data_IF_509641027802
#
_entry.id   IF_509641027802
#
_cell.length_a   1.000
_cell.length_b   1.000
_cell.length_c   1.000
_cell.angle_alpha   90.00
_cell.angle_beta   90.00
_cell.angle_gamma   90.00
#
_symmetry.space_group_name_H-M   'P 1'
#
loop_
_entity.id
_entity.type
_entity.pdbx_description
1 polymer ?
#
# COMPACT_ATOMS: atom_id res chain seq x y z
N UNK A 1 -19.25 5.90 21.11
CA UNK A 1 -18.71 6.88 20.37
C UNK A 1 -18.34 6.16 19.07
N UNK A 2 -17.50 6.78 17.91
CA UNK A 2 -17.47 6.31 16.68
C UNK A 2 -15.96 7.32 16.33
N UNK A 3 -15.46 6.70 15.35
CA UNK A 3 -14.11 7.54 14.53
C UNK A 3 -14.75 6.73 13.30
N UNK A 4 -13.90 7.76 12.07
CA UNK A 4 -14.07 7.03 10.67
C UNK A 4 -13.01 7.91 10.20
N UNK A 5 -12.25 6.50 9.34
CA UNK A 5 -10.58 6.75 8.82
C UNK A 5 -10.96 6.98 7.26
N UNK A 6 -10.22 7.50 6.64
CA UNK A 6 -9.79 7.07 5.21
C UNK A 6 -8.33 6.44 5.23
N UNK A 7 -8.68 5.19 5.14
CA UNK A 7 -7.70 3.97 4.69
C UNK A 7 -6.94 4.12 3.54
N UNK A 8 -5.77 5.02 3.45
CA UNK A 8 -5.21 5.24 1.88
C UNK A 8 -5.06 4.24 1.23
N UNK A 9 -4.60 3.62 0.08
CA UNK A 9 -3.56 3.12 -1.00
C UNK A 9 -2.22 3.54 -0.87
N UNK A 10 -1.38 2.92 -1.55
CA UNK A 10 -0.12 3.40 -1.85
C UNK A 10 0.17 2.72 -3.04
N UNK A 11 1.81 3.09 -3.73
CA UNK A 11 2.49 2.79 -4.47
C UNK A 11 4.12 2.64 -4.05
N UNK A 12 4.21 1.72 -4.80
CA UNK A 12 5.83 1.68 -4.68
C UNK A 12 6.56 2.46 -6.02
N UNK A 13 7.12 3.97 -5.50
CA UNK A 13 7.88 3.93 -6.71
C UNK A 13 9.42 3.80 -6.80
N UNK A 14 9.83 3.05 -5.91
CA UNK A 14 10.93 1.98 -5.92
C UNK A 14 10.61 1.57 -5.16
N UNK A 15 11.02 -0.28 -5.37
CA UNK A 15 11.40 -1.53 -4.42
C UNK A 15 12.36 -2.42 -5.01
N UNK A 16 13.17 -2.19 -3.82
CA UNK A 16 14.20 -3.12 -4.59
C UNK A 16 14.69 -4.23 -3.37
N UNK A 17 14.62 -5.64 -4.06
CA UNK A 17 14.48 -6.70 -3.16
C UNK A 17 15.95 -7.07 -3.22
N UNK A 18 16.85 -6.63 -2.10
CA UNK A 18 18.30 -7.57 -1.99
C UNK A 18 18.16 -8.88 -1.05
N UNK A 19 19.55 -9.21 -0.54
CA UNK A 19 19.26 -10.76 -0.36
C UNK A 19 18.84 -10.88 0.34
N UNK A 20 18.44 -12.24 0.92
CA UNK A 20 17.64 -13.45 1.84
C UNK A 20 18.82 -13.26 3.14
N UNK A 21 17.58 -12.86 4.48
CA UNK A 21 18.06 -12.60 5.47
C UNK A 21 18.25 -13.89 6.14
N UNK A 22 19.06 -13.88 7.85
CA UNK A 22 18.92 -15.48 8.04
C UNK A 22 17.66 -15.35 8.58
N UNK A 23 16.55 -14.49 8.54
CA UNK A 23 15.23 -14.73 9.41
C UNK A 23 14.42 -14.94 8.56
N UNK A 24 14.74 -15.78 6.88
CA UNK A 24 13.78 -16.04 5.90
C UNK A 24 12.72 -15.22 5.35
N UNK A 25 13.45 -13.58 5.71
CA UNK A 25 12.21 -12.44 4.54
C UNK A 25 13.88 -12.40 3.79
N UNK A 26 13.59 -10.86 3.00
CA UNK A 26 14.24 -9.96 2.33
C UNK A 26 14.73 -8.93 3.17
N UNK A 27 15.90 -8.59 2.59
CA UNK A 27 16.21 -6.85 2.71
C UNK A 27 15.26 -5.87 1.37
N UNK A 28 14.39 -4.70 1.89
CA UNK A 28 14.20 -4.21 1.19
C UNK A 28 14.07 -2.89 1.56
N UNK A 29 14.50 -2.44 0.26
CA UNK A 29 14.38 -0.69 -0.10
C UNK A 29 13.27 -0.73 -0.88
N UNK A 30 12.44 0.91 -0.32
CA UNK A 30 11.54 1.31 -1.18
C UNK A 30 11.16 2.69 -0.98
N UNK A 31 11.03 3.55 -1.69
CA UNK A 31 10.41 4.59 -2.07
C UNK A 31 8.81 4.34 -1.93
N UNK A 32 7.84 4.52 -0.91
CA UNK A 32 6.51 4.08 -0.55
C UNK A 32 5.89 5.84 -1.14
N UNK A 33 4.89 5.79 -1.47
CA UNK A 33 3.92 6.64 -1.74
C UNK A 33 2.34 6.14 -1.61
N UNK A 34 2.23 7.28 -0.55
CA UNK A 34 0.26 7.46 -0.24
C UNK A 34 -0.52 8.49 -1.35
N UNK A 35 -1.93 7.16 -1.83
CA UNK A 35 -1.95 7.95 -3.18
C UNK A 35 -3.69 8.12 -1.99
N UNK A 36 -4.76 9.07 -3.32
CA UNK A 36 -6.20 9.09 -2.84
C UNK A 36 -7.31 8.17 -3.66
N UNK A 37 -6.56 6.63 -3.42
CA UNK A 37 -7.54 5.82 -3.51
C UNK A 37 -7.60 5.03 -1.58
N UNK A 38 -9.08 5.34 -1.59
CA UNK A 38 -8.76 4.36 0.24
C UNK A 38 -10.25 3.71 0.40
N UNK A 39 -10.23 2.83 1.25
CA UNK A 39 -11.78 2.32 2.38
C UNK A 39 -11.95 3.13 2.79
N UNK A 40 -13.08 3.05 3.52
CA UNK A 40 -13.35 3.85 4.21
C UNK A 40 -13.70 2.73 5.60
N UNK A 41 -12.93 2.99 6.65
CA UNK A 41 -12.56 2.21 8.59
C UNK A 41 -13.80 3.21 9.12
N UNK A 42 -14.66 2.83 9.56
CA UNK A 42 -15.70 3.13 10.77
C UNK A 42 -15.08 2.42 12.04
N UNK A 43 -14.71 2.93 13.08
CA UNK A 43 -14.69 1.91 14.50
C UNK A 43 -15.84 2.83 15.45
N UNK A 44 -16.51 1.85 16.22
CA UNK A 44 -17.12 2.60 17.09
C UNK A 44 -17.08 1.35 18.48
N UNK A 45 -16.65 2.13 19.61
CA UNK A 45 -16.80 1.85 21.08
C UNK A 45 -17.82 1.31 21.39
N UNK A 46 -17.73 0.42 22.94
CA UNK A 46 -19.08 0.09 23.79
C UNK A 46 -20.06 -0.49 23.07
N UNK A 47 -19.43 -1.44 22.30
CA UNK A 47 -20.41 -2.52 21.44
C UNK A 47 -20.68 -4.02 22.39
N UNK A 48 -19.86 -3.88 23.65
CA UNK A 48 -20.16 -4.88 24.02
C UNK A 48 -19.80 -6.40 23.91
N UNK A 49 -19.13 -6.67 22.49
CA UNK A 49 -18.22 -7.44 21.95
C UNK A 49 -17.83 -6.88 20.48
N UNK A 50 -16.06 -7.34 20.29
CA UNK A 50 -15.55 -7.01 19.42
C UNK A 50 -15.97 -7.83 17.73
N UNK A 51 -15.96 -7.39 16.75
CA UNK A 51 -16.83 -7.83 15.48
C UNK A 51 -16.28 -6.74 14.56
N UNK A 52 -16.41 -7.51 13.13
CA UNK A 52 -15.59 -7.14 12.02
C UNK A 52 -17.39 -6.94 11.00
N UNK A 53 -17.56 -5.90 10.64
CA UNK A 53 -19.01 -5.76 9.43
C UNK A 53 -17.81 -4.95 8.23
N UNK A 54 -17.80 -5.85 7.00
CA UNK A 54 -17.11 -5.84 5.76
C UNK A 54 -18.47 -6.22 4.80
N UNK A 55 -18.06 -4.89 3.84
CA UNK A 55 -19.17 -4.75 2.47
C UNK A 55 -18.73 -6.20 1.73
N UNK A 56 -17.67 -6.70 1.72
CA UNK A 56 -16.72 -7.33 1.03
C UNK A 56 -16.06 -8.58 1.52
N UNK A 57 -16.44 -10.05 1.26
CA UNK A 57 -15.25 -10.95 1.74
C UNK A 57 -14.00 -11.05 1.54
N UNK A 58 -13.29 -10.54 2.56
CA UNK A 58 -11.79 -10.65 2.62
C UNK A 58 -11.17 -11.98 3.29
N UNK A 59 -11.88 -12.23 4.18
CA UNK A 59 -11.37 -13.12 5.28
C UNK A 59 -12.33 -14.56 5.36
N UNK A 60 -12.32 -15.34 5.52
CA UNK A 60 -12.87 -16.36 6.00
C UNK A 60 -13.77 -16.55 7.18
N UNK A 61 -12.82 -16.15 8.11
CA UNK A 61 -12.74 -15.91 9.31
C UNK A 61 -12.46 -14.19 9.65
N UNK A 62 -13.34 -13.71 10.22
CA UNK A 62 -13.29 -12.93 10.71
C UNK A 62 -12.05 -11.97 11.46
N UNK A 63 -11.75 -13.39 12.46
CA UNK A 63 -10.59 -13.02 13.13
C UNK A 63 -8.97 -13.05 12.79
N UNK A 64 -8.94 -12.93 11.55
CA UNK A 64 -7.93 -13.29 10.59
C UNK A 64 -7.76 -12.22 10.19
N UNK A 65 -8.80 -11.31 9.52
CA UNK A 65 -8.17 -9.58 9.37
C UNK A 65 -7.62 -9.40 9.81
N UNK A 66 -6.86 -8.07 9.32
CA UNK A 66 -5.52 -7.42 10.09
C UNK A 66 -6.93 -6.57 10.65
N UNK A 67 -8.01 -5.94 10.44
CA UNK A 67 -8.29 -5.11 11.71
C UNK A 67 -8.72 -5.63 12.51
N UNK A 68 -8.99 -6.48 12.63
CA UNK A 68 -9.28 -7.25 14.29
C UNK A 68 -8.30 -7.60 14.75
N UNK A 69 -7.27 -8.04 14.13
CA UNK A 69 -6.03 -8.05 14.62
C UNK A 69 -5.35 -7.37 15.12
N UNK A 70 -5.37 -5.86 14.40
CA UNK A 70 -5.02 -4.64 15.58
C UNK A 70 -5.56 -4.01 16.14
N UNK A 71 -7.17 -4.31 16.75
CA UNK A 71 -7.70 -4.33 17.49
C UNK A 71 -6.86 -5.04 18.92
N UNK A 72 -7.01 -6.70 18.47
CA UNK A 72 -6.82 -7.48 19.57
C UNK A 72 -5.13 -6.65 19.98
N UNK A 73 -4.35 -6.26 18.58
CA UNK A 73 -2.68 -6.18 19.61
C UNK A 73 -2.83 -4.61 20.08
N UNK A 74 -3.88 -3.70 19.92
CA UNK A 74 -3.77 -2.28 20.34
C UNK A 74 -4.26 -2.29 21.96
N UNK A 75 -5.31 -3.61 22.30
CA UNK A 75 -5.50 -3.61 23.67
C UNK A 75 -4.72 -4.23 24.50
N UNK A 76 -3.71 -5.40 23.71
CA UNK A 76 -3.08 -6.00 24.27
C UNK A 76 -1.62 -5.32 24.63
N UNK A 77 -0.88 -4.23 23.79
CA UNK A 77 0.14 -3.54 23.96
C UNK A 77 -0.42 -2.23 24.90
N UNK A 78 -1.13 -2.08 25.12
CA UNK A 78 -2.23 -0.53 25.92
C UNK A 78 -2.66 -1.33 27.33
N UNK A 79 -2.97 -2.11 27.48
CA UNK A 79 -3.23 -2.26 28.68
C UNK A 79 -4.58 -2.03 28.96
N UNK A 80 -5.31 -1.21 27.85
CA UNK A 80 -6.52 -0.75 27.92
C UNK A 80 -8.21 -1.93 28.12
N UNK A 81 -9.11 -1.64 28.93
CA UNK A 81 -9.98 -2.76 28.77
C UNK A 81 -11.16 -2.38 27.58
N UNK A 82 -11.19 -3.25 26.72
CA UNK A 82 -12.18 -3.22 25.73
C UNK A 82 -13.41 -2.78 26.32
N UNK A 83 -14.40 -2.76 25.86
CA UNK A 83 -15.83 -2.27 25.96
C UNK A 83 -16.51 -2.79 24.77
N UNK A 84 -15.92 -3.83 24.11
CA UNK A 84 -16.45 -4.05 22.83
C UNK A 84 -16.52 -3.24 21.44
N UNK A 85 -15.70 -3.56 20.55
CA UNK A 85 -14.99 -2.68 19.43
C UNK A 85 -16.24 -3.03 17.98
N UNK A 86 -16.95 -2.61 17.47
CA UNK A 86 -17.23 -2.83 16.27
C UNK A 86 -16.80 -2.29 15.02
N UNK A 87 -15.95 -2.93 14.36
CA UNK A 87 -15.07 -2.39 12.73
C UNK A 87 -16.48 -2.52 11.86
N UNK A 88 -16.37 -1.48 11.16
CA UNK A 88 -17.21 -1.40 9.54
C UNK A 88 -16.13 -1.17 8.37
N UNK A 89 -16.06 -1.59 7.73
CA UNK A 89 -14.73 -1.39 6.79
C UNK A 89 -15.81 -1.69 5.08
N UNK A 90 -15.52 -0.24 4.56
CA UNK A 90 -16.38 -0.45 2.97
C UNK A 90 -14.63 0.04 1.80
N UNK A 91 -14.83 -1.57 1.26
CA UNK A 91 -13.82 -2.11 0.31
C UNK A 91 -14.04 -1.10 -0.89
N UNK A 92 -12.84 -0.48 -1.48
CA UNK A 92 -12.59 0.02 -2.52
C UNK A 92 -10.91 -0.11 -3.12
N UNK A 93 -10.21 -0.63 -2.39
CA UNK A 93 -8.79 -0.64 -2.85
C UNK A 93 -9.00 -2.01 -3.20
N UNK A 94 -8.42 -2.63 -4.19
CA UNK A 94 -8.76 -3.73 -5.18
C UNK A 94 -7.97 -5.08 -3.98
N UNK A 95 -8.68 -5.81 -4.11
CA UNK A 95 -7.21 -7.47 -2.83
C UNK A 95 -6.45 -7.52 -4.03
N UNK A 96 -5.11 -8.12 -3.54
CA UNK A 96 -4.05 -9.05 -4.53
C UNK A 96 -3.76 -8.06 -5.05
N UNK A 97 -3.60 -6.28 -4.71
CA UNK A 97 -3.00 -5.86 -5.78
C UNK A 97 -1.84 -4.85 -5.82
N UNK A 98 -0.99 -5.29 -4.32
CA UNK A 98 0.43 -5.02 -4.72
C UNK A 98 0.10 -3.33 -3.81
N UNK A 99 -1.35 -2.61 -3.52
CA UNK A 99 -1.62 -1.59 -3.43
C UNK A 99 -1.87 -1.34 -1.45
N UNK A 100 -1.55 -2.00 -0.86
CA UNK A 100 -1.75 -2.00 0.85
C UNK A 100 -2.73 -1.91 1.11
N UNK A 101 -3.69 -2.18 0.66
CA UNK A 101 -4.76 -2.20 1.58
C UNK A 101 -5.26 -2.44 3.07
N UNK A 102 -5.32 -4.00 3.04
CA UNK A 102 -5.75 -4.51 4.58
C UNK A 102 -4.67 -4.01 5.15
N UNK A 103 -3.43 -3.74 5.12
CA UNK A 103 -2.19 -3.17 6.30
C UNK A 103 -2.77 -1.77 6.29
N UNK A 104 -3.49 -0.95 4.82
CA UNK A 104 -3.90 0.60 5.32
C UNK A 104 -5.52 0.51 6.30
N UNK A 105 -6.10 -0.29 6.48
CA UNK A 105 -6.93 -1.02 7.03
C UNK A 105 -6.78 -0.76 8.98
N UNK A 106 -5.73 -1.80 8.60
CA UNK A 106 -5.39 -2.18 10.02
C UNK A 106 -4.64 -1.00 10.69
N UNK A 107 -3.80 0.09 10.21
CA UNK A 107 -3.52 1.45 10.51
C UNK A 107 -4.02 2.49 11.10
N UNK A 108 -5.37 2.55 10.02
CA UNK A 108 -6.51 2.95 10.26
C UNK A 108 -7.60 2.70 11.21
N UNK A 109 -7.47 1.27 11.61
CA UNK A 109 -8.20 1.09 13.09
C UNK A 109 -7.40 1.25 14.21
N UNK A 110 -6.00 1.30 13.89
CA UNK A 110 -5.05 1.80 15.29
C UNK A 110 -4.68 3.37 15.52
N UNK A 111 -5.37 4.20 14.73
CA UNK A 111 -5.33 5.55 14.47
C UNK A 111 -6.53 5.71 15.17
N UNK A 112 -7.78 4.88 15.14
CA UNK A 112 -9.13 5.12 15.16
C UNK A 112 -9.17 5.19 16.75
N UNK A 113 -8.78 3.73 17.34
CA UNK A 113 -8.53 3.58 18.43
C UNK A 113 -7.66 4.29 19.60
N UNK A 114 -6.79 4.78 18.72
CA UNK A 114 -5.96 5.82 19.52
C UNK A 114 -7.36 7.11 19.90
N UNK A 115 -7.73 7.73 19.01
CA UNK A 115 -8.69 8.71 19.13
C UNK A 115 -9.90 8.39 20.37
N UNK A 116 -10.33 7.17 19.81
CA UNK A 116 -11.42 6.76 20.30
C UNK A 116 -11.31 6.53 22.45
N UNK A 117 -10.14 6.31 22.24
CA UNK A 117 -10.35 5.48 23.87
C UNK A 117 -8.84 6.81 24.55
N UNK A 118 -8.88 8.10 24.04
CA UNK A 118 -7.88 9.11 24.06
C UNK A 118 -6.65 8.45 24.96
N UNK A 119 -6.03 7.88 24.46
CA UNK A 119 -4.79 6.93 24.87
C UNK A 119 -3.51 7.77 24.47
N UNK A 120 -3.59 8.60 24.37
CA UNK A 120 -1.85 9.29 24.23
C UNK A 120 -1.02 8.85 23.27
N UNK A 121 -1.06 7.23 22.78
CA UNK A 121 0.00 6.89 22.03
C UNK A 121 0.81 7.99 21.30
N UNK A 122 2.06 7.83 21.08
CA UNK A 122 2.93 8.12 20.02
C UNK A 122 2.80 7.67 18.48
N UNK A 123 2.56 8.46 17.25
CA UNK A 123 2.71 7.64 16.03
C UNK A 123 3.76 6.09 16.08
N UNK A 124 5.07 6.68 16.96
CA UNK A 124 5.90 5.69 16.84
C UNK A 124 5.46 3.97 17.72
N UNK A 125 4.72 4.59 18.54
CA UNK A 125 4.16 3.71 18.93
C UNK A 125 2.83 2.85 18.47
N UNK A 126 2.25 3.20 17.59
CA UNK A 126 1.23 2.69 17.02
C UNK A 126 2.10 1.76 15.80
N UNK A 127 3.51 2.72 14.69
CA UNK A 127 4.33 1.99 14.21
C UNK A 127 4.56 0.89 14.65
N UNK A 128 5.30 0.26 16.18
CA UNK A 128 5.55 -0.85 16.75
C UNK A 128 4.64 -2.05 16.30
N UNK A 129 3.42 -1.52 17.09
CA UNK A 129 1.90 -2.25 17.01
C UNK A 129 1.94 -2.66 15.79
N UNK A 130 2.07 -1.88 14.29
CA UNK A 130 1.62 -1.65 13.02
C UNK A 130 2.87 -3.20 12.46
N UNK A 131 3.86 -2.58 13.09
CA UNK A 131 4.59 -3.44 11.94
C UNK A 131 4.13 -5.39 13.21
N UNK A 132 3.93 -5.33 14.11
CA UNK A 132 3.15 -7.00 14.70
C UNK A 132 2.32 -7.83 13.96
N UNK A 133 1.81 -6.26 13.01
CA UNK A 133 0.51 -6.92 11.96
C UNK A 133 1.21 -7.43 10.43
N UNK A 134 1.68 -6.70 10.19
CA UNK A 134 2.52 -6.31 8.66
C UNK A 134 3.68 -5.56 8.41
N UNK A 135 4.65 -5.72 7.50
CA UNK A 135 5.85 -4.83 6.86
C UNK A 135 5.31 -3.63 6.49
N UNK A 136 3.59 -3.13 5.97
CA UNK A 136 3.87 -1.97 5.64
C UNK A 136 2.34 -1.27 6.59
N UNK A 137 1.95 -1.67 7.35
CA UNK A 137 1.15 -0.91 8.25
C UNK A 137 2.01 0.29 8.81
N UNK A 138 3.70 0.24 9.22
CA UNK A 138 3.82 1.55 9.75
C UNK A 138 4.23 2.43 8.91
N UNK A 139 3.98 2.08 7.63
CA UNK A 139 4.17 3.16 6.63
C UNK A 139 2.74 4.01 6.81
N UNK A 140 1.64 3.12 6.81
CA UNK A 140 0.37 3.87 6.55
C UNK A 140 -0.55 4.47 8.22
N UNK A 141 0.60 4.58 9.29
CA UNK A 141 0.61 5.30 10.61
C UNK A 141 0.64 6.94 10.21
N UNK A 142 1.56 6.82 9.42
CA UNK A 142 1.89 8.76 9.11
C UNK A 142 1.13 8.68 7.41
N UNK A 143 1.74 7.79 6.49
CA UNK A 143 1.45 8.25 5.52
C UNK A 143 2.45 9.17 4.71
N UNK A 144 2.10 9.35 3.37
CA UNK A 144 2.48 10.28 2.96
C UNK A 144 3.60 9.39 2.05
N UNK A 145 5.27 10.30 1.82
CA UNK A 145 6.23 9.77 1.14
C UNK A 145 6.83 9.46 2.19
N UNK A 146 7.72 8.12 2.26
CA UNK A 146 8.64 7.48 2.97
C UNK A 146 9.51 6.60 2.15
N UNK A 147 10.59 6.26 3.21
CA UNK A 147 11.65 5.31 2.36
C UNK A 147 10.74 4.35 3.28
N UNK A 148 10.77 3.12 2.96
CA UNK A 148 10.67 1.85 4.00
C UNK A 148 12.11 1.04 3.83
N UNK A 149 12.69 0.48 4.97
CA UNK A 149 14.48 -0.59 4.61
C UNK A 149 13.85 -1.66 5.78
N UNK A 150 14.83 -2.91 5.96
CA UNK A 150 14.40 -3.85 7.04
C UNK A 150 14.13 -4.79 5.84
N UNK A 151 12.61 -5.52 6.47
CA UNK A 151 11.78 -6.16 5.76
C UNK A 151 10.79 -4.95 5.01
N UNK A 152 10.61 -3.34 4.99
CA UNK A 152 10.14 -2.36 4.79
C UNK A 152 9.22 -2.58 5.96
N UNK A 153 9.41 -2.51 7.33
CA UNK A 153 8.77 -2.11 8.46
C UNK A 153 9.60 -0.95 9.10
N UNK A 154 10.32 -0.57 8.54
CA UNK A 154 11.29 0.65 9.17
C UNK A 154 11.54 1.56 8.22
N UNK A 155 10.74 2.87 8.56
CA UNK A 155 10.08 3.69 7.67
C UNK A 155 10.34 4.96 8.17
N UNK A 156 11.15 5.57 7.32
CA UNK A 156 11.73 6.92 7.69
C UNK A 156 10.86 8.01 6.37
N UNK A 157 10.39 9.33 6.98
CA UNK A 157 9.81 9.91 6.08
C UNK A 157 10.27 10.84 5.04
N UNK A 158 10.05 10.92 4.00
CA UNK A 158 10.30 11.77 2.73
C UNK A 158 9.50 13.40 2.65
N UNK A 159 10.53 14.40 1.95
CA UNK A 159 9.43 15.46 1.77
C UNK A 159 8.64 14.75 0.67
N UNK A 160 7.17 15.16 0.99
CA UNK A 160 5.93 15.04 0.35
C UNK A 160 6.34 15.52 -1.19
N UNK A 161 6.17 14.35 -2.29
CA UNK A 161 5.72 14.32 -3.66
C UNK A 161 4.10 14.67 -3.74
N UNK A 162 3.79 16.15 -4.14
CA UNK A 162 2.62 16.94 -4.10
C UNK A 162 2.92 17.07 -5.38
N UNK A 163 3.29 16.90 -6.40
CA UNK A 163 3.20 16.67 -8.08
C UNK A 163 2.48 15.43 -8.79
N UNK A 164 1.50 15.31 -9.61
CA UNK A 164 1.87 14.06 -10.64
C UNK A 164 0.83 13.67 -10.22
N UNK A 165 0.13 12.38 -11.14
CA UNK A 165 -1.20 11.84 -11.26
C UNK A 165 -1.12 10.06 -11.41
N UNK A 166 -1.83 8.96 -10.76
CA UNK A 166 -1.89 8.10 -10.74
C UNK A 166 -3.06 7.84 -11.69
N UNK A 167 -2.41 6.69 -12.41
CA UNK A 167 -3.52 6.13 -12.80
C UNK A 167 -3.45 4.62 -12.69
N UNK A 168 -4.09 4.07 -11.97
CA UNK A 168 -4.01 2.51 -11.95
C UNK A 168 -4.76 1.75 -11.72
N UNK A 169 -4.06 0.45 -12.87
CA UNK A 169 -4.75 -0.87 -13.70
C UNK A 169 -4.80 -1.84 -12.77
N UNK A 170 -5.75 -2.76 -11.72
CA UNK A 170 -5.82 -3.62 -11.58
C UNK A 170 -6.50 -5.03 -12.56
N UNK A 171 -5.71 -5.72 -13.30
CA UNK A 171 -6.25 -6.46 -13.93
C UNK A 171 -6.72 -7.71 -13.35
N UNK A 172 -7.34 -9.20 -13.97
CA UNK A 172 -8.32 -9.43 -13.15
C UNK A 172 -7.21 -10.42 -12.02
N UNK A 173 -5.89 -10.81 -12.54
CA UNK A 173 -4.98 -11.77 -12.46
C UNK A 173 -4.63 -11.08 -10.83
N UNK A 174 -4.37 -12.09 -10.27
CA UNK A 174 -3.78 -11.49 -8.35
C UNK A 174 -1.96 -12.39 -8.51
N UNK A 175 -1.46 -11.76 -7.80
CA UNK A 175 -0.12 -12.47 -7.22
C UNK A 175 0.21 -12.66 -5.72
N UNK A 176 0.30 -14.08 -5.37
CA UNK A 176 0.80 -13.96 -3.72
C UNK A 176 1.93 -13.81 -3.64
N UNK A 177 2.28 -13.02 -3.01
CA UNK A 177 3.38 -12.17 -2.28
C UNK A 177 4.38 -12.94 -2.24
N UNK A 178 4.20 -14.10 -1.27
CA UNK A 178 4.73 -15.10 -1.26
C UNK A 178 5.63 -16.00 -2.48
N UNK A 179 4.77 -16.47 -3.24
CA UNK A 179 5.28 -16.51 -4.12
C UNK A 179 6.41 -15.87 -5.15
N UNK A 180 5.57 -14.55 -5.25
CA UNK A 180 6.50 -13.65 -6.18
C UNK A 180 8.35 -13.37 -5.21
N UNK A 181 7.93 -13.64 -4.27
CA UNK A 181 9.43 -13.44 -3.39
C UNK A 181 10.18 -15.06 -3.72
N UNK A 182 9.67 -16.20 -3.44
CA UNK A 182 9.94 -17.60 -4.32
C UNK A 182 10.72 -17.24 -5.49
N UNK A 183 9.72 -16.32 -6.27
CA UNK A 183 10.70 -16.01 -7.65
C UNK A 183 11.76 -15.70 -7.91
N UNK A 184 11.73 -14.02 -6.97
CA UNK A 184 13.33 -13.73 -6.99
C UNK A 184 14.49 -14.34 -6.21
N UNK A 185 13.96 -15.57 -5.68
CA UNK A 185 15.34 -16.63 -5.11
C UNK A 185 15.40 -17.30 -5.81
N UNK A 186 15.52 -17.45 -7.41
CA UNK A 186 15.57 -17.64 -8.69
C UNK A 186 16.90 -17.33 -8.81
N UNK A 187 18.35 -17.90 -9.50
CA UNK A 187 19.36 -17.45 -9.86
C UNK A 187 19.39 -16.89 -11.04
N UNK A 188 20.01 -15.15 -10.89
CA UNK A 188 19.99 -13.91 -11.60
C UNK A 188 18.45 -12.79 -11.28
N UNK A 189 17.65 -13.61 -10.63
CA UNK A 189 16.72 -12.44 -10.57
C UNK A 189 17.08 -11.14 -10.19
N UNK A 190 17.96 -11.17 -9.24
CA UNK A 190 18.42 -9.87 -8.03
C UNK A 190 19.20 -8.96 -8.99
N UNK A 191 18.56 -7.57 -8.80
CA UNK A 191 19.33 -6.25 -9.10
C UNK A 191 19.07 -5.75 -7.58
N UNK A 192 20.21 -5.26 -7.54
CA UNK A 192 20.05 -3.65 -6.18
C UNK A 192 20.00 -2.47 -6.87
N UNK A 193 19.05 -1.77 -6.97
CA UNK A 193 19.62 -0.69 -7.65
C UNK A 193 19.49 0.52 -6.19
N UNK A 194 20.00 1.81 -5.97
CA UNK A 194 20.36 3.01 -4.70
C UNK A 194 19.16 3.65 -5.44
N UNK A 195 18.05 3.80 -4.14
CA UNK A 195 16.81 4.73 -4.24
C UNK A 195 17.18 5.90 -4.10
N UNK A 196 18.70 6.29 -3.68
CA UNK A 196 18.90 7.81 -3.20
C UNK A 196 18.33 8.79 -4.47
N UNK A 197 18.36 8.34 -5.84
CA UNK A 197 18.08 9.00 -7.10
C UNK A 197 16.33 9.71 -6.81
N UNK A 198 15.91 8.64 -6.89
CA UNK A 198 14.71 8.73 -6.32
C UNK A 198 14.06 9.98 -5.24
N UNK A 199 14.59 9.46 -3.94
CA UNK A 199 14.51 10.03 -3.28
C UNK A 199 14.43 11.96 -2.93
N UNK A 200 15.80 12.07 -4.15
CA UNK A 200 16.51 13.52 -4.53
C UNK A 200 15.10 13.99 -5.57
N UNK A 201 14.69 13.34 -6.52
CA UNK A 201 13.66 13.48 -7.16
C UNK A 201 12.32 13.95 -6.55
N UNK A 202 12.07 13.16 -5.53
CA UNK A 202 10.56 13.24 -5.06
C UNK A 202 11.19 14.58 -3.37
N UNK A 203 12.24 15.02 -3.50
CA UNK A 203 12.88 16.24 -2.51
C UNK A 203 12.55 17.18 -3.39
N UNK A 204 12.62 17.12 -4.81
CA UNK A 204 12.87 18.26 -5.93
C UNK A 204 10.99 18.52 -6.13
N UNK A 205 10.29 17.49 -5.90
CA UNK A 205 8.76 17.61 -6.29
C UNK A 205 8.86 17.47 -7.60
N UNK A 206 10.01 17.18 -8.61
CA UNK A 206 9.77 16.89 -10.03
C UNK A 206 9.45 15.47 -10.34
N UNK A 207 8.35 15.36 -10.69
CA UNK A 207 7.79 14.07 -11.42
C UNK A 207 8.37 13.80 -12.17
N UNK A 208 8.93 14.36 -13.85
CA UNK A 208 9.45 13.60 -14.80
C UNK A 208 10.97 13.03 -14.28
N UNK A 209 11.45 13.18 -13.26
CA UNK A 209 12.83 13.10 -12.44
C UNK A 209 12.02 11.48 -11.86
N UNK A 210 11.01 11.64 -10.94
CA UNK A 210 10.68 10.51 -10.57
C UNK A 210 10.16 9.70 -11.35
N UNK A 211 9.49 9.64 -12.37
CA UNK A 211 9.48 8.91 -13.64
C UNK A 211 10.26 8.38 -14.25
N UNK A 212 11.45 8.86 -14.28
CA UNK A 212 12.83 8.44 -14.86
C UNK A 212 13.08 7.35 -13.61
N UNK A 213 13.05 7.27 -12.20
CA UNK A 213 13.65 6.50 -11.38
C UNK A 213 12.76 5.36 -11.01
N UNK A 214 11.60 4.91 -12.01
CA UNK A 214 10.59 4.20 -11.15
C UNK A 214 11.48 2.71 -11.33
N UNK A 215 10.84 2.07 -10.33
CA UNK A 215 11.28 0.63 -10.28
C UNK A 215 11.28 0.09 -9.53
N UNK A 216 11.16 -1.90 -9.81
CA UNK A 216 10.47 -3.04 -8.82
C UNK A 216 10.91 -4.00 -9.30
N UNK A 217 11.60 -4.73 -8.89
CA UNK A 217 12.50 -6.13 -8.43
C UNK A 217 11.31 -7.09 -8.89
N UNK A 218 10.33 -7.15 -8.62
CA UNK A 218 9.31 -7.99 -8.88
C UNK A 218 8.97 -8.03 -10.21
N UNK A 219 9.18 -7.20 -10.99
CA UNK A 219 8.51 -6.70 -12.37
C UNK A 219 9.29 -7.73 -12.87
N UNK A 220 10.57 -8.56 -12.89
CA UNK A 220 11.59 -9.34 -13.70
C UNK A 220 10.81 -10.88 -13.55
N UNK A 221 9.84 -10.76 -12.74
CA UNK A 221 9.32 -12.61 -12.20
C UNK A 221 8.16 -12.17 -12.06
N UNK A 222 7.29 -11.54 -12.71
CA UNK A 222 5.73 -11.73 -12.83
C UNK A 222 5.66 -12.85 -13.83
N UNK A 223 4.14 -13.78 -13.55
CA UNK A 223 4.43 -15.27 -14.40
C UNK A 223 4.50 -14.78 -15.91
N UNK A 224 4.54 -15.93 -16.74
CA UNK A 224 4.34 -15.89 -17.78
C UNK A 224 3.05 -15.66 -18.44
N UNK A 225 2.29 -14.93 -19.51
CA UNK A 225 1.13 -14.25 -20.00
C UNK A 225 0.51 -13.45 -19.16
N UNK A 226 1.17 -12.61 -17.90
CA UNK A 226 1.01 -11.82 -17.23
C UNK A 226 0.47 -10.47 -17.94
N UNK A 227 -0.81 -9.73 -17.34
CA UNK A 227 -1.17 -8.66 -18.23
C UNK A 227 -0.12 -7.41 -18.02
N UNK A 228 1.14 -7.40 -17.38
CA UNK A 228 1.57 -6.52 -16.97
C UNK A 228 2.59 -5.40 -18.29
N UNK A 229 2.91 -6.24 -18.99
CA UNK A 229 3.41 -5.77 -20.11
C UNK A 229 2.32 -4.94 -21.07
N UNK A 230 1.12 -5.28 -21.47
CA UNK A 230 -0.25 -4.84 -22.37
C UNK A 230 -0.46 -3.27 -21.04
N UNK A 231 -1.01 -3.63 -19.95
CA UNK A 231 -1.12 -2.32 -19.70
C UNK A 231 -0.28 -0.81 -19.34
N UNK A 232 1.36 -2.16 -19.34
CA UNK A 232 2.42 -0.78 -19.00
C UNK A 232 2.63 -0.03 -20.66
N UNK A 233 2.38 -0.56 -21.84
CA UNK A 233 2.75 -0.25 -22.89
C UNK A 233 1.35 0.58 -23.54
N UNK A 234 0.41 0.08 -23.10
CA UNK A 234 -1.44 0.73 -22.84
C UNK A 234 -1.51 2.53 -22.26
N UNK A 235 -0.72 2.68 -20.90
CA UNK A 235 -0.62 3.51 -20.53
C UNK A 235 0.74 4.78 -20.94
N UNK A 236 1.29 4.10 -21.48
CA UNK A 236 2.39 4.80 -22.08
C UNK A 236 1.75 5.43 -23.26
N UNK A 237 1.52 4.64 -24.03
CA UNK A 237 0.57 5.32 -25.69
C UNK A 237 -0.50 6.33 -24.79
N UNK A 238 -0.56 6.57 -23.74
CA UNK A 238 -1.61 7.15 -23.34
C UNK A 238 -1.28 8.66 -22.46
N UNK A 239 0.09 8.19 -22.70
CA UNK A 239 0.90 9.84 -22.19
C UNK A 239 1.86 9.30 -20.67
N UNK A 240 1.54 8.61 -20.23
CA UNK A 240 2.47 8.00 -18.95
C UNK A 240 3.80 8.17 -19.03
N UNK A 241 4.27 9.31 -18.58
CA UNK A 241 5.64 9.52 -17.93
C UNK A 241 6.57 8.45 -17.64
N UNK A 242 6.25 7.54 -16.82
CA UNK A 242 6.74 6.46 -16.65
C UNK A 242 5.25 5.14 -15.95
N UNK A 243 5.92 3.81 -16.08
CA UNK A 243 4.85 3.01 -15.72
C UNK A 243 5.25 1.63 -14.91
N UNK A 244 4.73 1.73 -13.74
CA UNK A 244 5.49 0.23 -12.53
C UNK A 244 4.66 -0.44 -12.18
N UNK A 245 4.79 -1.72 -11.97
CA UNK A 245 3.89 -2.77 -11.18
C UNK A 245 3.93 -1.85 -9.74
N UNK A 246 3.04 -2.03 -9.06
CA UNK A 246 3.15 -1.67 -7.65
C UNK A 246 2.95 -3.08 -6.55
N UNK A 247 3.93 -2.98 -5.74
CA UNK A 247 3.92 -3.87 -4.43
C UNK A 247 4.73 -5.27 -5.22
N UNK A 248 4.38 -6.52 -4.79
CA UNK A 248 4.30 -7.58 -5.29
C UNK A 248 2.91 -7.85 -6.34
N UNK A 249 2.44 -6.95 -7.03
CA UNK A 249 1.78 -7.08 -7.98
C UNK A 249 0.13 -7.06 -7.43
N UNK A 250 -1.11 -7.21 -8.60
CA UNK A 250 -0.28 -7.31 -9.59
C UNK A 250 -1.12 -5.79 -10.07
N UNK A 251 -1.08 -4.91 -9.53
CA UNK A 251 -1.49 -3.77 -9.76
C UNK A 251 -0.32 -3.27 -10.78
N UNK A 252 -0.70 -2.28 -11.86
CA UNK A 252 0.11 -1.43 -12.26
C UNK A 252 -0.10 -0.10 -12.31
N UNK A 253 0.33 1.10 -12.35
CA UNK A 253 0.45 2.54 -12.74
C UNK A 253 1.36 3.03 -13.45
N UNK A 254 0.53 4.03 -14.12
CA UNK A 254 0.91 4.95 -14.58
C UNK A 254 1.00 6.40 -14.29
N UNK A 255 2.33 7.20 -13.87
CA UNK A 255 2.54 8.54 -13.55
C UNK A 255 2.56 9.59 -14.53
N UNK A 256 1.78 10.58 -14.64
CA UNK A 256 1.59 11.51 -15.31
C UNK A 256 1.63 13.13 -14.65
N UNK A 257 1.78 14.12 -15.60
CA UNK A 257 2.18 15.15 -14.77
C UNK A 257 0.75 16.52 -15.08
N UNK A 258 0.55 15.89 -16.09
CA UNK A 258 -0.94 16.24 -16.92
C UNK A 258 -2.54 15.52 -16.06
N UNK A 259 -3.42 16.47 -15.21
CA UNK A 259 -4.34 15.68 -14.90
C UNK A 259 -5.77 15.12 -15.97
N UNK A 260 -5.36 16.03 -17.12
CA UNK A 260 -6.64 15.94 -17.95
C UNK A 260 -6.65 14.59 -18.92
N UNK A 261 -4.74 14.27 -19.21
CA UNK A 261 -4.36 13.54 -19.77
C UNK A 261 -4.72 11.95 -19.17
N UNK A 262 -4.33 12.34 -17.98
CA UNK A 262 -4.31 10.67 -16.35
C UNK A 262 -5.61 10.36 -16.09
N UNK A 263 -6.72 11.75 -16.32
CA UNK A 263 -8.03 11.33 -16.31
C UNK A 263 -8.49 10.86 -18.01
N UNK A 264 -8.65 11.06 -18.89
CA UNK A 264 -8.72 10.58 -20.31
C UNK A 264 -8.46 9.09 -20.53
N UNK A 265 -6.95 9.02 -19.74
CA UNK A 265 -6.45 7.42 -19.86
C UNK A 265 -6.87 6.31 -19.21
N UNK A 266 -7.30 7.33 -18.05
CA UNK A 266 -7.92 6.70 -17.06
C UNK A 266 -9.58 5.97 -17.48
N UNK A 267 -10.33 6.84 -18.18
CA UNK A 267 -11.72 6.68 -18.41
C UNK A 267 -11.41 5.50 -19.58
N UNK A 268 -10.74 5.82 -20.74
CA UNK A 268 -10.19 5.14 -21.59
C UNK A 268 -9.66 3.56 -21.41
N UNK A 269 -9.17 3.50 -20.49
CA UNK A 269 -8.39 2.13 -19.33
C UNK A 269 -9.12 1.20 -18.86
N UNK A 270 -10.78 2.18 -18.53
CA UNK A 270 -11.81 0.92 -17.90
C UNK A 270 -12.57 0.24 -18.39
N UNK A 271 -13.06 0.50 -19.91
CA UNK A 271 -13.46 -0.19 -21.07
C UNK A 271 -12.80 -1.81 -21.06
N UNK A 272 -11.26 -2.03 -21.15
CA UNK A 272 -10.53 -3.17 -20.64
C UNK A 272 -10.49 -3.74 -19.58
N UNK A 273 -10.08 -2.66 -18.61
CA UNK A 273 -10.04 -2.82 -16.79
C UNK A 273 -10.83 -2.10 -16.36
N UNK A 274 -12.17 -3.03 -16.01
CA UNK A 274 -13.37 -2.64 -15.33
C UNK A 274 -12.01 -1.62 -13.62
N UNK A 275 -11.24 -2.25 -13.11
CA UNK A 275 -10.79 -1.65 -11.79
C UNK A 275 -9.69 -0.38 -11.91
N UNK A 276 -9.99 -0.03 -12.68
CA UNK A 276 -9.18 1.38 -12.97
C UNK A 276 -9.04 2.83 -12.36
N UNK A 277 -8.48 3.21 -11.86
CA UNK A 277 -8.62 4.70 -11.05
C UNK A 277 -7.76 5.62 -11.07
N UNK A 278 -7.95 6.62 -10.87
CA UNK A 278 -7.75 7.90 -10.63
C UNK A 278 -7.60 8.26 -9.56
N UNK A 279 -5.70 8.96 -9.19
CA UNK A 279 -5.45 8.98 -7.75
C UNK A 279 -4.36 9.88 -7.91
N UNK A 280 -4.10 10.73 -6.60
CA UNK A 280 -2.93 11.81 -6.79
C UNK A 280 -2.21 11.40 -5.60
N UNK A 281 -1.10 12.07 -5.55
CA UNK A 281 -0.28 11.59 -3.80
C UNK A 281 -1.30 12.79 -2.98
N UNK A 282 -1.01 12.02 -1.66
CA UNK A 282 -1.88 12.45 -0.58
C UNK A 282 -0.87 12.21 1.25
#
# INVERSE_FOLDING_TARGET
MKCTEKACAKVNLTLCVGNKRQDGYHEVTSVMQRISLWDTVTVQRGTGRDRLLCDAPVTEDENDNLCMRAVRVFFAETGLKSDGVTVTLEKRIPMQAGLGGGSSDAAAVLRALRTLYDSGISDGALERMGAKLGSDVPFFIRGGTQLATGRGEVVSPLPPLAAGWFVVVKPAEGYATVEMYRRLDEPGSVLVRNSRYMQDAVAANNVHAVAAELHNSFGRVVPKGSSLRIIKDALRARGALGTLLSGSGSAVFGLFDDREAALAAAEALRETWPLTFLAQPV
#
